data_IF_433060725112
#
_entry.id   IF_433060725112
#
_cell.length_a   1.000
_cell.length_b   1.000
_cell.length_c   1.000
_cell.angle_alpha   90.00
_cell.angle_beta   90.00
_cell.angle_gamma   90.00
#
_symmetry.space_group_name_H-M   'P 1'
#
loop_
_entity.id
_entity.type
_entity.pdbx_description
1 polymer ?
#
# COMPACT_ATOMS: atom_id res chain seq x y z
N UNK A 1 -28.59 9.85 21.98
CA UNK A 1 -27.99 9.71 19.85
C UNK A 1 -28.63 8.78 18.85
N UNK A 2 -29.51 9.17 18.06
CA UNK A 2 -30.10 8.10 17.59
C UNK A 2 -28.40 7.36 16.30
N UNK A 3 -29.16 6.39 15.75
CA UNK A 3 -28.39 6.03 14.89
C UNK A 3 -29.47 6.09 13.72
N UNK A 4 -28.79 6.24 12.28
CA UNK A 4 -29.55 6.12 10.87
C UNK A 4 -29.06 5.00 10.09
N UNK A 5 -29.90 5.05 9.15
CA UNK A 5 -29.13 3.96 8.45
C UNK A 5 -28.92 4.81 6.73
N UNK A 6 -27.55 3.96 6.56
CA UNK A 6 -26.67 5.01 5.09
C UNK A 6 -26.68 3.97 3.67
N UNK A 7 -27.41 2.64 4.11
CA UNK A 7 -26.79 1.60 3.16
C UNK A 7 -25.45 1.43 2.93
N UNK A 8 -24.86 0.33 1.86
CA UNK A 8 -24.02 -0.13 2.02
C UNK A 8 -22.91 1.08 1.56
N UNK A 9 -21.94 1.29 2.29
CA UNK A 9 -20.40 2.09 2.58
C UNK A 9 -19.84 1.99 2.97
N UNK A 10 -18.21 2.16 2.97
CA UNK A 10 -17.20 1.87 4.04
C UNK A 10 -16.51 3.51 4.75
N UNK A 11 -16.92 4.35 4.79
CA UNK A 11 -16.85 5.63 5.30
C UNK A 11 -16.69 5.35 7.01
N UNK A 12 -15.77 6.06 7.55
CA UNK A 12 -15.48 5.97 9.07
C UNK A 12 -15.08 4.69 9.26
N UNK A 13 -14.19 4.04 8.19
CA UNK A 13 -13.67 2.66 8.68
C UNK A 13 -12.26 2.87 8.32
N UNK A 14 -11.66 3.64 8.94
CA UNK A 14 -10.04 4.35 7.78
C UNK A 14 -9.32 2.69 8.01
N UNK A 15 -8.79 3.05 6.70
CA UNK A 15 -7.57 2.13 6.43
C UNK A 15 -6.41 2.21 6.31
N UNK A 16 -5.17 1.54 6.34
CA UNK A 16 -4.22 2.10 6.04
C UNK A 16 -3.84 1.80 4.82
N UNK A 17 -2.83 3.40 4.19
CA UNK A 17 -2.32 2.86 2.87
C UNK A 17 -1.34 2.25 2.58
N UNK A 18 -0.79 1.55 1.40
CA UNK A 18 0.41 1.25 1.04
C UNK A 18 0.86 1.31 -0.69
N UNK A 19 1.91 1.28 -1.16
CA UNK A 19 2.44 1.69 -2.16
C UNK A 19 3.01 0.06 -2.54
N UNK A 20 2.27 -0.72 -3.26
CA UNK A 20 2.57 -1.82 -4.18
C UNK A 20 3.77 -2.13 -5.12
N UNK A 21 4.53 -2.67 -4.47
CA UNK A 21 6.06 -2.07 -5.72
C UNK A 21 6.06 -3.69 -6.47
N UNK A 22 6.00 -3.51 -8.08
CA UNK A 22 6.27 -4.69 -8.81
C UNK A 22 7.25 -4.45 -9.45
N UNK A 23 7.53 -5.36 -10.54
CA UNK A 23 8.97 -5.14 -11.56
C UNK A 23 7.88 -5.30 -13.00
N UNK A 24 7.60 -4.57 -13.94
CA UNK A 24 6.91 -4.89 -15.10
C UNK A 24 8.01 -5.97 -16.35
N UNK A 25 7.81 -6.34 -17.12
CA UNK A 25 7.92 -7.50 -17.85
C UNK A 25 9.63 -7.27 -18.45
N UNK A 26 9.87 -5.62 -18.46
CA UNK A 26 11.30 -5.25 -19.03
C UNK A 26 12.39 -4.87 -18.02
N UNK A 27 11.74 -5.14 -16.44
CA UNK A 27 12.25 -5.33 -14.93
C UNK A 27 12.53 -3.67 -14.68
N UNK A 28 11.66 -3.03 -15.26
CA UNK A 28 11.62 -1.56 -14.74
C UNK A 28 10.54 -1.70 -13.36
N UNK A 29 10.78 -0.70 -11.95
CA UNK A 29 9.98 -0.49 -11.01
C UNK A 29 8.51 0.09 -11.41
N UNK A 30 7.55 -0.02 -10.82
CA UNK A 30 6.36 -0.21 -11.48
C UNK A 30 5.74 -0.04 -9.65
N UNK A 31 4.77 1.46 -8.97
CA UNK A 31 3.76 1.54 -8.02
C UNK A 31 2.64 1.98 -8.13
N UNK A 32 1.94 1.65 -7.58
CA UNK A 32 0.39 1.48 -7.70
C UNK A 32 0.02 1.72 -5.74
N UNK A 33 -1.22 2.75 -5.15
CA UNK A 33 -1.96 3.16 -4.19
C UNK A 33 -2.74 2.07 -3.69
N UNK A 34 -2.79 1.56 -3.11
CA UNK A 34 -3.68 0.12 -2.54
C UNK A 34 -4.35 0.93 -0.65
N UNK A 35 -5.25 0.40 -0.19
CA UNK A 35 -5.74 0.22 1.33
C UNK A 35 -6.32 -0.76 2.01
N UNK A 36 -6.89 -1.84 0.85
CA UNK A 36 -7.42 -3.15 1.27
C UNK A 36 -6.66 -4.31 1.29
N UNK A 37 -5.85 -4.45 2.37
CA UNK A 37 -4.34 -4.68 2.99
C UNK A 37 -5.24 -5.29 4.57
N UNK A 38 -5.46 -6.25 4.99
CA UNK A 38 -5.96 -7.64 6.21
C UNK A 38 -4.91 -8.48 6.67
N UNK A 39 -4.55 -8.59 7.58
CA UNK A 39 -3.64 -10.01 8.40
C UNK A 39 -4.81 -11.05 8.12
N UNK A 40 -4.38 -12.24 7.62
CA UNK A 40 -4.74 -13.81 7.50
C UNK A 40 -3.86 -15.00 8.78
N UNK A 41 -4.80 -15.88 8.64
CA UNK A 41 -4.00 -17.38 9.31
C UNK A 41 -4.47 -18.39 8.70
N UNK A 42 -3.34 -18.82 8.28
CA UNK A 42 -3.35 -20.34 7.47
C UNK A 42 -2.40 -21.14 7.71
N UNK A 43 -2.45 -21.85 8.74
CA UNK A 43 -1.31 -22.26 9.69
C UNK A 43 -0.02 -21.21 9.40
N UNK A 44 0.48 -19.95 8.89
CA UNK A 44 1.32 -19.31 9.39
C UNK A 44 0.35 -17.83 9.12
N UNK A 45 1.02 -16.92 9.44
CA UNK A 45 1.00 -15.43 9.18
C UNK A 45 0.90 -14.92 7.52
N UNK A 46 0.00 -14.70 7.15
CA UNK A 46 -0.03 -14.40 5.68
C UNK A 46 -1.04 -13.01 5.65
N UNK A 47 -1.16 -12.36 4.66
CA UNK A 47 -2.00 -11.37 4.16
C UNK A 47 -2.95 -11.73 2.90
N UNK A 48 -4.40 -10.72 3.17
CA UNK A 48 -5.15 -10.73 2.10
C UNK A 48 -5.50 -9.19 1.57
N UNK A 49 -4.87 -9.27 0.51
CA UNK A 49 -5.25 -7.67 -0.26
C UNK A 49 -6.12 -8.32 -1.57
N UNK A 50 -7.10 -6.85 -1.73
CA UNK A 50 -8.10 -6.95 -2.74
C UNK A 50 -7.70 -5.68 -3.81
N UNK A 51 -7.51 -5.61 -5.11
CA UNK A 51 -7.51 -4.83 -6.20
C UNK A 51 -8.14 -4.73 -6.98
N UNK A 52 -9.11 -3.24 -6.99
CA UNK A 52 -10.03 -3.28 -7.61
C UNK A 52 -10.18 -2.84 -9.31
N UNK A 53 -10.79 -2.89 -10.24
CA UNK A 53 -10.58 -2.27 -11.63
C UNK A 53 -9.30 -3.23 -12.22
N UNK A 54 -8.83 -2.22 -13.79
CA UNK A 54 -7.66 -2.69 -13.73
C UNK A 54 -6.77 -1.89 -13.71
N UNK A 55 -5.51 -2.08 -13.21
CA UNK A 55 -4.53 -1.80 -12.83
C UNK A 55 -3.09 -2.58 -13.30
N UNK A 56 -2.00 -1.67 -14.09
CA UNK A 56 -0.91 -2.19 -14.45
C UNK A 56 -0.38 -2.78 -13.22
N UNK A 57 -0.30 -2.69 -11.74
CA UNK A 57 0.01 -2.86 -10.70
C UNK A 57 -0.44 -4.28 -10.20
N UNK A 58 -1.84 -5.19 -10.78
CA UNK A 58 -2.66 -5.89 -10.96
C UNK A 58 -1.84 -6.72 -11.88
N UNK A 59 -2.13 -6.18 -13.03
CA UNK A 59 -0.95 -7.04 -14.59
C UNK A 59 -0.12 -7.85 -13.68
N UNK A 60 0.57 -6.93 -13.14
CA UNK A 60 2.28 -7.62 -12.91
C UNK A 60 2.34 -8.17 -11.88
N UNK A 61 1.34 -7.90 -10.87
CA UNK A 61 1.53 -9.20 -9.52
C UNK A 61 0.58 -10.45 -9.90
N UNK A 62 -0.39 -10.60 -11.13
CA UNK A 62 -0.99 -11.53 -11.94
C UNK A 62 0.21 -12.33 -12.71
N UNK A 63 1.25 -12.23 -13.27
CA UNK A 63 2.15 -12.33 -13.99
C UNK A 63 3.35 -12.93 -13.05
N UNK A 64 3.77 -12.14 -12.57
CA UNK A 64 5.16 -12.59 -11.39
C UNK A 64 4.48 -13.05 -10.01
N UNK A 65 3.25 -13.21 -9.72
CA UNK A 65 3.04 -13.55 -8.32
C UNK A 65 3.96 -13.17 -6.91
N UNK A 66 4.97 -12.16 -7.19
CA UNK A 66 5.34 -11.50 -6.17
C UNK A 66 5.30 -9.75 -6.32
N UNK A 67 4.80 -9.28 -4.92
CA UNK A 67 4.85 -8.02 -5.27
C UNK A 67 5.75 -7.18 -3.46
N UNK A 68 6.08 -5.68 -3.33
CA UNK A 68 6.16 -5.51 -2.07
C UNK A 68 5.08 -4.58 -1.52
N UNK A 69 4.51 -4.35 -0.49
CA UNK A 69 3.66 -3.37 0.27
C UNK A 69 4.31 -2.91 0.90
N UNK A 70 4.48 -1.69 1.00
CA UNK A 70 5.27 -0.40 1.12
C UNK A 70 4.67 0.80 2.39
N UNK A 71 4.63 0.73 3.40
CA UNK A 71 3.77 1.76 4.19
C UNK A 71 3.81 3.41 3.92
N UNK A 72 2.83 3.80 4.10
CA UNK A 72 2.88 4.88 3.62
C UNK A 72 2.61 6.10 4.71
N UNK A 73 3.98 6.71 4.54
CA UNK A 73 4.03 8.03 5.74
C UNK A 73 3.62 9.13 5.24
N UNK A 74 3.32 10.58 5.75
CA UNK A 74 2.84 11.72 5.42
C UNK A 74 3.98 12.35 4.36
N UNK A 75 5.09 11.89 4.69
CA UNK A 75 6.17 12.19 3.44
C UNK A 75 6.22 11.68 2.21
N UNK A 76 5.78 10.14 1.99
CA UNK A 76 5.58 9.28 0.69
C UNK A 76 4.05 9.92 0.47
N UNK A 77 3.07 10.72 1.27
CA UNK A 77 1.79 11.14 0.66
C UNK A 77 1.71 11.60 -0.45
N UNK A 78 2.70 13.01 -0.52
CA UNK A 78 2.27 13.09 -2.43
C UNK A 78 2.30 12.16 -3.03
N UNK A 79 3.58 11.89 -3.21
CA UNK A 79 4.21 10.65 -4.36
C UNK A 79 2.64 9.51 -4.08
N UNK A 80 2.10 8.98 -2.88
CA UNK A 80 1.08 7.73 -2.94
C UNK A 80 -0.23 8.38 -3.86
N UNK A 81 -0.53 9.85 -3.40
CA UNK A 81 -1.66 10.34 -4.17
C UNK A 81 -1.67 10.46 -5.84
N UNK A 82 -0.45 10.90 -5.95
CA UNK A 82 -0.24 11.11 -7.47
C UNK A 82 -0.12 9.44 -8.32
N UNK A 83 0.90 8.46 -7.57
CA UNK A 83 0.43 7.37 -7.86
C UNK A 83 -0.84 6.08 -7.58
N UNK A 84 -1.85 7.09 -7.30
CA UNK A 84 -3.05 6.21 -7.05
C UNK A 84 -3.66 7.06 -8.61
N UNK A 85 -3.60 8.43 -8.39
CA UNK A 85 -4.51 8.99 -9.29
C UNK A 85 -3.95 9.11 -10.91
N UNK A 86 -2.96 8.70 -11.07
CA UNK A 86 -2.17 8.42 -12.82
C UNK A 86 -2.62 7.52 -12.86
N UNK A 87 -2.76 6.84 -14.12
CA UNK A 87 -2.83 6.05 -14.89
C UNK A 87 -1.62 5.37 -15.62
N UNK A 88 -1.00 4.10 -14.88
CA UNK A 88 0.03 3.63 -15.34
C UNK A 88 0.23 2.84 -17.13
N UNK A 89 -1.29 2.84 -17.21
CA UNK A 89 -1.13 2.29 -18.57
C UNK A 89 -1.06 3.61 -19.81
N UNK A 90 -1.66 5.02 -19.61
CA UNK A 90 -1.57 6.33 -20.25
C UNK A 90 -0.09 6.85 -20.32
N UNK A 91 0.56 6.68 -19.12
CA UNK A 91 1.80 7.82 -18.66
C UNK A 91 2.86 6.80 -18.01
N UNK A 92 3.91 7.39 -18.23
CA UNK A 92 4.92 6.83 -17.78
C UNK A 92 5.05 7.77 -16.18
N UNK A 93 4.44 7.02 -14.89
CA UNK A 93 4.33 7.75 -13.86
C UNK A 93 5.26 7.42 -12.56
N UNK A 94 6.11 6.84 -13.07
CA UNK A 94 7.42 6.40 -12.05
C UNK A 94 8.78 7.44 -12.35
N UNK A 95 8.87 8.52 -13.40
CA UNK A 95 9.46 9.79 -13.55
C UNK A 95 9.73 10.79 -11.99
N UNK A 96 9.25 10.44 -11.33
CA UNK A 96 8.64 11.70 -9.68
C UNK A 96 10.16 11.33 -8.74
N UNK A 97 11.06 10.81 -8.86
CA UNK A 97 11.88 11.20 -7.98
C UNK A 97 11.68 10.09 -6.55
N UNK A 98 11.17 8.92 -6.78
CA UNK A 98 10.93 8.09 -5.64
C UNK A 98 12.73 7.21 -5.54
N UNK A 99 12.86 6.92 -3.85
CA UNK A 99 14.14 6.24 -3.55
C UNK A 99 13.72 4.73 -3.55
N UNK A 100 14.00 4.21 -4.66
CA UNK A 100 13.78 2.88 -4.59
C UNK A 100 14.85 1.74 -4.46
N UNK A 101 14.36 1.11 -3.13
CA UNK A 101 15.47 -0.48 -3.00
C UNK A 101 14.88 -1.38 -3.73
N UNK A 102 15.98 -2.58 -3.45
CA UNK A 102 15.17 -3.88 -3.92
C UNK A 102 15.16 -4.50 -2.67
N UNK A 103 13.92 -6.02 -2.98
CA UNK A 103 13.47 -6.70 -1.57
C UNK A 103 14.99 -7.54 -1.23
N UNK A 104 14.90 -8.35 0.34
CA UNK A 104 15.82 -9.12 0.44
C UNK A 104 15.80 -10.61 0.02
N UNK A 105 14.62 -10.85 0.07
CA UNK A 105 14.65 -12.36 -0.29
C UNK A 105 13.62 -12.60 -1.27
N UNK A 106 12.70 -11.66 -1.98
CA UNK A 106 11.93 -11.76 -3.22
C UNK A 106 12.49 -10.45 -4.08
N UNK A 107 12.39 -10.60 -5.42
CA UNK A 107 13.13 -10.12 -6.52
C UNK A 107 11.51 -8.79 -6.86
N UNK A 108 11.72 -7.91 -6.02
CA UNK A 108 10.51 -6.50 -5.49
C UNK A 108 11.34 -5.14 -5.72
N UNK A 109 10.72 -4.96 -6.30
CA UNK A 109 10.88 -3.18 -5.60
C UNK A 109 10.40 -2.20 -4.43
N UNK A 110 11.47 -1.97 -3.52
CA UNK A 110 10.81 -1.36 -2.27
C UNK A 110 11.30 -0.09 -2.08
N UNK A 111 10.30 0.75 -1.39
CA UNK A 111 10.76 2.24 -0.99
C UNK A 111 11.51 2.48 -0.08
N UNK A 112 12.46 2.62 -0.29
CA UNK A 112 13.96 3.04 1.10
C UNK A 112 13.35 3.86 2.11
N UNK A 113 12.44 4.90 1.70
CA UNK A 113 11.57 5.60 2.92
C UNK A 113 10.51 5.62 3.16
N UNK A 114 10.28 4.13 3.26
CA UNK A 114 8.89 3.65 3.87
C UNK A 114 9.59 2.86 5.24
N UNK A 115 8.91 3.13 6.27
CA UNK A 115 9.38 2.38 7.59
C UNK A 115 9.31 1.15 7.92
N UNK A 116 8.20 0.24 6.68
CA UNK A 116 8.30 -0.86 6.79
C UNK A 116 7.53 -1.37 5.51
N UNK A 117 8.25 -2.82 4.93
CA UNK A 117 8.23 -3.06 3.48
C UNK A 117 7.87 -4.51 3.87
N UNK A 118 6.53 -4.98 3.18
CA UNK A 118 6.62 -6.23 2.98
C UNK A 118 7.14 -7.12 1.82
N UNK A 119 7.40 -8.25 2.20
CA UNK A 119 8.12 -8.58 1.03
C UNK A 119 6.37 -10.02 0.32
N UNK A 120 6.13 -9.98 -0.75
CA UNK A 120 5.00 -10.54 -0.19
C UNK A 120 4.58 -11.78 -1.85
N UNK A 121 4.12 -13.12 -1.39
CA UNK A 121 4.09 -14.24 -2.65
C UNK A 121 2.48 -14.31 -2.66
N UNK A 122 1.85 -14.51 -3.59
CA UNK A 122 0.84 -15.10 -4.04
C UNK A 122 0.38 -16.38 -4.31
N UNK A 123 -0.40 -16.77 -3.19
CA UNK A 123 -0.50 -18.25 -3.13
C UNK A 123 -2.30 -18.68 -3.93
N UNK A 124 -3.31 -17.80 -3.92
CA UNK A 124 -4.06 -17.50 -4.04
C UNK A 124 -4.96 -16.31 -4.73
N UNK A 125 -5.63 -16.35 -6.18
CA UNK A 125 -6.47 -15.78 -6.57
C UNK A 125 -7.76 -15.77 -6.64
N UNK A 126 -8.38 -15.12 -6.24
CA UNK A 126 -9.43 -15.15 -6.06
C UNK A 126 -10.61 -14.14 -7.20
N UNK A 127 -10.55 -13.93 -7.96
CA UNK A 127 -11.49 -13.61 -9.11
C UNK A 127 -13.02 -13.13 -9.03
N UNK A 128 -13.45 -12.08 -9.09
CA UNK A 128 -14.51 -11.00 -8.83
C UNK A 128 -15.03 -10.47 -9.80
N UNK A 129 -16.13 -10.17 -9.89
CA UNK A 129 -16.74 -9.24 -11.12
C UNK A 129 -15.59 -7.89 -11.44
N UNK A 130 -14.93 -6.86 -10.41
CA UNK A 130 -14.38 -5.99 -10.93
C UNK A 130 -12.99 -6.08 -9.78
N UNK A 131 -12.55 -6.55 -9.55
CA UNK A 131 -11.62 -6.83 -8.48
C UNK A 131 -10.96 -8.32 -8.48
N UNK A 132 -9.72 -8.31 -7.93
CA UNK A 132 -8.69 -9.62 -7.60
C UNK A 132 -8.61 -9.73 -5.85
N UNK A 133 -9.23 -10.63 -5.60
CA UNK A 133 -8.81 -11.21 -3.96
C UNK A 133 -7.09 -11.47 -4.34
N UNK A 134 -6.33 -11.53 -3.82
CA UNK A 134 -5.14 -12.05 -3.88
C UNK A 134 -4.36 -12.71 -1.84
N UNK A 135 -4.63 -14.06 -1.52
CA UNK A 135 -3.93 -14.70 -0.59
C UNK A 135 -2.51 -14.53 -0.96
N UNK A 136 -1.78 -14.32 0.30
CA UNK A 136 -0.62 -13.78 -0.05
C UNK A 136 0.29 -14.60 1.18
N UNK A 137 1.47 -15.18 1.04
CA UNK A 137 2.17 -15.64 2.45
C UNK A 137 3.36 -14.50 2.24
N UNK A 138 3.45 -13.89 4.21
CA UNK A 138 4.83 -12.78 3.62
C UNK A 138 5.77 -13.26 3.84
N UNK A 139 6.72 -13.23 3.17
CA UNK A 139 8.31 -14.02 3.24
C UNK A 139 9.15 -12.99 3.59
N UNK A 140 9.29 -12.23 3.77
CA UNK A 140 10.03 -10.90 4.86
C UNK A 140 8.92 -9.65 4.88
N UNK A 141 10.07 -9.08 6.21
CA UNK A 141 9.53 -7.98 6.18
C UNK A 141 10.62 -7.02 6.45
N UNK A 142 10.84 -6.14 5.60
CA UNK A 142 11.99 -5.00 5.90
C UNK A 142 11.84 -3.95 6.78
N UNK A 143 12.12 -3.69 7.72
CA UNK A 143 11.63 -2.20 9.00
C UNK A 143 12.72 -1.52 8.88
N UNK A 144 12.59 -0.30 9.51
CA UNK A 144 13.77 0.78 10.05
C UNK A 144 14.31 0.20 11.11
N UNK A 145 15.54 0.46 11.12
CA UNK A 145 16.66 0.13 12.65
C UNK A 145 15.72 0.10 13.96
N UNK A 146 15.52 1.19 14.09
CA UNK A 146 14.58 1.93 15.49
C UNK A 146 13.52 0.85 15.71
N UNK A 147 12.77 0.26 15.07
CA UNK A 147 11.46 -0.90 14.96
C UNK A 147 12.34 -1.96 15.64
N UNK A 148 13.73 -2.24 15.83
CA UNK A 148 13.78 -3.51 16.53
C UNK A 148 14.58 -2.76 17.93
N UNK A 149 14.50 -1.58 18.49
CA UNK A 149 14.86 -0.80 19.74
C UNK A 149 14.02 -1.66 20.39
N UNK A 150 14.23 -1.39 21.75
CA UNK A 150 13.60 -1.63 23.02
C UNK A 150 12.82 -0.58 23.56
N UNK A 151 12.31 0.70 22.74
CA UNK A 151 11.06 1.28 22.81
C UNK A 151 9.63 1.02 22.84
N UNK A 152 9.04 1.81 23.46
CA UNK A 152 7.63 1.37 23.62
C UNK A 152 6.64 0.77 22.30
N UNK A 153 5.82 0.53 22.29
CA UNK A 153 5.39 0.38 21.13
C UNK A 153 4.49 1.13 20.22
N UNK A 154 4.18 2.41 21.15
CA UNK A 154 3.14 3.32 21.20
C UNK A 154 4.11 4.65 20.17
N UNK A 155 5.35 4.07 21.01
CA UNK A 155 6.30 4.93 20.40
C UNK A 155 6.91 5.13 19.19
N UNK A 156 7.18 3.35 19.04
CA UNK A 156 7.23 2.78 17.48
C UNK A 156 6.15 3.88 16.66
N UNK A 157 4.66 3.50 17.09
CA UNK A 157 3.84 3.60 16.02
C UNK A 157 3.67 4.88 15.68
N UNK A 158 4.31 6.03 16.66
CA UNK A 158 4.24 7.20 16.20
C UNK A 158 5.44 7.53 15.36
N UNK A 159 6.34 6.94 15.35
CA UNK A 159 7.53 6.90 14.45
C UNK A 159 6.89 6.40 13.35
N UNK A 160 5.96 5.60 13.33
CA UNK A 160 5.75 4.64 11.87
C UNK A 160 5.04 5.87 11.23
N UNK A 161 4.05 6.09 11.92
CA UNK A 161 2.88 7.50 11.97
C UNK A 161 2.32 7.08 10.68
N UNK A 162 1.57 6.18 10.20
CA UNK A 162 0.83 5.57 9.49
C UNK A 162 -0.59 6.34 8.60
N UNK A 163 -0.36 6.56 7.45
CA UNK A 163 -1.12 7.43 6.55
C UNK A 163 -2.76 6.40 6.63
N UNK A 164 -3.82 6.93 6.89
CA UNK A 164 -4.93 6.34 6.81
C UNK A 164 -6.14 7.10 5.49
N UNK A 165 -7.00 6.12 5.06
CA UNK A 165 -8.03 7.06 4.39
C UNK A 165 -8.91 6.69 4.52
N UNK A 166 -10.10 7.88 4.78
CA UNK A 166 -11.77 7.21 5.09
C UNK A 166 -12.03 8.12 3.97
N UNK A 167 -13.94 8.11 3.60
CA UNK A 167 -14.97 9.02 2.85
C UNK A 167 -13.60 10.06 2.22
N UNK A 168 -13.11 9.44 1.35
CA UNK A 168 -12.18 10.07 0.39
C UNK A 168 -10.97 10.99 0.70
N UNK A 169 -10.69 10.88 1.84
CA UNK A 169 -9.83 11.90 2.61
C UNK A 169 -8.88 11.36 3.09
N UNK A 170 -7.81 11.74 2.95
CA UNK A 170 -6.00 11.18 4.01
C UNK A 170 -6.36 12.16 5.32
N UNK A 171 -5.80 11.13 5.87
CA UNK A 171 -5.90 11.61 7.62
C UNK A 171 -4.12 11.25 8.09
N UNK A 172 -3.80 12.51 8.85
CA UNK A 172 -2.49 11.66 9.24
C UNK A 172 -2.84 10.07 10.66
N UNK A 173 -1.56 9.78 11.35
CA UNK A 173 -1.85 8.72 12.28
C UNK A 173 -2.56 9.51 13.75
N UNK A 174 -2.43 11.19 13.91
CA UNK A 174 -3.10 11.35 14.97
C UNK A 174 -4.28 12.33 14.28
N UNK A 175 -4.98 11.95 13.21
CA UNK A 175 -5.76 11.90 12.76
C UNK A 175 -6.81 13.65 12.07
N UNK A 176 -5.89 14.26 11.88
CA UNK A 176 -5.39 15.69 11.13
C UNK A 176 -5.57 15.61 9.70
N UNK A 177 -6.49 16.06 9.15
CA UNK A 177 -7.26 16.25 7.86
C UNK A 177 -5.52 16.42 6.78
N UNK A 178 -5.10 15.42 6.38
CA UNK A 178 -4.12 15.95 4.91
C UNK A 178 -4.29 16.35 3.59
N UNK A 179 -5.81 16.29 3.47
CA UNK A 179 -6.52 17.05 2.33
C UNK A 179 -7.01 15.86 1.86
N UNK A 180 -8.28 15.72 0.50
CA UNK A 180 -9.08 14.81 -0.02
C UNK A 180 -8.06 14.30 -1.41
N UNK A 181 -8.61 13.07 -2.13
CA UNK A 181 -7.91 12.36 -2.61
C UNK A 181 -7.59 13.38 -4.32
N UNK A 182 -6.60 13.54 -4.52
CA UNK A 182 -6.05 14.54 -5.61
C UNK A 182 -5.30 15.32 -4.68
N UNK A 183 -5.27 16.02 -3.53
CA UNK A 183 -4.96 17.15 -3.08
C UNK A 183 -3.00 16.74 -2.72
N UNK A 184 -2.98 15.91 -2.30
CA UNK A 184 -1.38 16.09 -1.55
C UNK A 184 -0.40 15.96 -3.02
N UNK A 185 -0.80 15.61 -3.88
CA UNK A 185 -0.17 15.40 -5.51
C UNK A 185 0.15 16.65 -6.08
N UNK A 186 -0.31 17.81 -5.86
CA UNK A 186 -0.53 18.60 -6.26
C UNK A 186 0.97 19.78 -5.67
N UNK A 187 1.56 18.82 -4.26
CA UNK A 187 3.13 19.36 -4.01
C UNK A 187 4.46 18.91 -4.63
N UNK A 188 3.82 17.90 -5.31
CA UNK A 188 5.43 17.77 -6.75
C UNK A 188 5.17 18.33 -7.85
#
# INVERSE_FOLDING_TARGET
MGKISLGPNNDYCPQTLFLYGTYDEKGNPHFGLFCWFSYIWDGEMGVMCCIGGEKTTKDNIMRSKIFSANLVTEELLPYADYLGSVSGRDHDKMNIGLDIGKGSVLDVPVLNNSPVNFELEVTDLIQKHDGTIMLCKIRNVLQDEYLSSDEDVADKLKYIAPVKTTAKTYLSYEGDNLGAWGDPMKAL
#
